data_IF_995232168121
#
_entry.id   IF_995232168121
#
_cell.length_a   1.000
_cell.length_b   1.000
_cell.length_c   1.000
_cell.angle_alpha   90.00
_cell.angle_beta   90.00
_cell.angle_gamma   90.00
#
_symmetry.space_group_name_H-M   'P 1'
#
loop_
_entity.id
_entity.type
_entity.pdbx_description
1 polymer ?
#
# COMPACT_ATOMS: atom_id res chain seq x y z
N UNK A 1 24.00 3.89 25.14
CA UNK A 1 23.33 2.97 25.13
C UNK A 1 22.18 3.62 23.56
N UNK A 2 22.31 2.62 22.96
CA UNK A 2 21.40 3.23 21.63
C UNK A 2 20.20 2.51 22.18
N UNK A 3 18.99 3.41 22.58
CA UNK A 3 17.61 2.93 22.83
C UNK A 3 17.14 2.15 21.36
N UNK A 4 16.82 0.80 21.57
CA UNK A 4 16.36 -0.13 20.53
C UNK A 4 15.23 0.85 19.97
N UNK A 5 15.16 0.70 18.44
CA UNK A 5 14.02 1.43 17.71
C UNK A 5 13.04 0.86 18.00
N UNK A 6 12.92 -0.41 18.07
CA UNK A 6 11.91 -1.38 18.35
C UNK A 6 10.57 -0.13 19.69
N UNK A 7 11.50 0.16 20.59
CA UNK A 7 10.46 0.60 21.66
C UNK A 7 9.70 2.15 21.45
N UNK A 8 9.93 2.59 19.97
CA UNK A 8 9.25 3.72 19.37
C UNK A 8 8.37 3.14 18.41
N UNK A 9 8.28 1.96 18.47
CA UNK A 9 7.27 1.55 16.87
C UNK A 9 5.83 1.22 17.19
N UNK A 10 4.78 0.68 17.08
CA UNK A 10 3.49 0.53 16.89
C UNK A 10 3.88 -0.87 17.27
N UNK A 11 3.07 -1.41 18.39
CA UNK A 11 2.83 -2.62 19.06
C UNK A 11 2.19 -3.67 18.05
N UNK A 12 0.86 -2.89 17.13
CA UNK A 12 0.27 -3.24 16.13
C UNK A 12 0.59 -2.38 14.85
N UNK A 13 0.23 -3.09 13.62
CA UNK A 13 0.23 -2.33 12.61
C UNK A 13 -0.94 -1.19 12.43
N UNK A 14 -1.20 0.27 11.95
CA UNK A 14 -2.00 1.17 12.16
C UNK A 14 -2.97 1.23 11.00
N UNK A 15 -4.04 1.69 10.90
CA UNK A 15 -5.05 1.17 10.27
C UNK A 15 -4.64 1.62 8.52
N UNK A 16 -4.56 1.35 7.82
CA UNK A 16 -3.98 1.91 6.58
C UNK A 16 -5.21 1.81 5.46
N UNK A 17 -5.89 2.34 4.08
CA UNK A 17 -6.97 2.72 3.48
C UNK A 17 -6.29 1.25 2.41
N UNK A 18 -6.05 0.30 2.56
CA UNK A 18 -5.77 -1.08 1.67
C UNK A 18 -7.11 -1.10 0.42
N UNK A 19 -5.85 -0.89 -0.48
CA UNK A 19 -6.95 -0.80 -1.71
C UNK A 19 -6.63 -2.63 -2.16
N UNK A 20 -7.82 -2.43 -2.84
CA UNK A 20 -8.05 -3.97 -3.62
C UNK A 20 -6.77 -4.72 -4.52
N UNK A 21 -6.16 -3.79 -5.24
CA UNK A 21 -5.36 -4.22 -5.86
C UNK A 21 -4.14 -3.96 -5.25
N UNK A 22 -3.49 -4.19 -4.01
CA UNK A 22 -2.30 -4.34 -3.17
C UNK A 22 -2.15 -5.85 -2.98
N UNK A 23 -1.31 -5.99 -2.87
CA UNK A 23 -0.81 -7.76 -2.46
C UNK A 23 -0.31 -8.09 -1.42
N UNK A 24 -1.46 -8.63 -0.66
CA UNK A 24 -0.90 -9.49 0.76
C UNK A 24 0.16 -10.58 0.76
N UNK A 25 1.06 -10.35 1.69
CA UNK A 25 2.03 -11.08 1.93
C UNK A 25 2.09 -11.40 3.15
N UNK A 26 2.70 -13.14 3.53
CA UNK A 26 3.03 -13.40 4.70
C UNK A 26 3.90 -12.90 5.44
N UNK A 27 3.33 -12.54 6.41
CA UNK A 27 4.59 -12.35 7.91
C UNK A 27 5.56 -13.35 8.43
N UNK A 28 5.76 -12.82 9.44
CA UNK A 28 6.73 -13.96 9.99
C UNK A 28 5.40 -14.69 11.44
N UNK A 29 4.40 -15.64 10.68
CA UNK A 29 3.44 -16.13 11.61
C UNK A 29 4.28 -17.71 12.54
N UNK A 30 3.68 -17.69 13.63
CA UNK A 30 4.34 -18.79 14.47
C UNK A 30 2.86 -19.39 15.46
N UNK A 31 3.09 -20.57 15.84
CA UNK A 31 2.55 -21.42 16.30
C UNK A 31 1.32 -20.62 17.32
N UNK A 32 1.75 -20.05 18.33
CA UNK A 32 0.81 -19.07 19.19
C UNK A 32 -0.39 -18.29 18.18
N UNK A 33 0.38 -17.60 17.41
CA UNK A 33 -0.75 -16.47 15.84
C UNK A 33 -1.50 -17.47 15.92
N UNK A 34 -1.46 -18.58 15.12
CA UNK A 34 -2.61 -19.34 14.74
C UNK A 34 -3.43 -19.82 15.26
N UNK A 35 -2.94 -20.02 16.82
CA UNK A 35 -4.13 -19.94 17.74
C UNK A 35 -5.45 -18.84 17.55
N UNK A 36 -5.01 -17.72 17.40
CA UNK A 36 -6.20 -16.92 16.95
C UNK A 36 -6.63 -16.66 16.31
N UNK A 37 -6.48 -17.38 15.39
CA UNK A 37 -6.81 -17.24 13.59
C UNK A 37 -8.12 -17.74 13.26
N UNK A 38 -9.45 -17.33 12.78
CA UNK A 38 -10.50 -18.07 12.85
C UNK A 38 -10.04 -19.19 11.24
N UNK A 39 -11.14 -19.66 11.21
CA UNK A 39 -11.19 -20.69 9.87
C UNK A 39 -10.98 -19.80 8.54
N UNK A 40 -12.04 -18.99 8.55
CA UNK A 40 -11.87 -18.14 7.23
C UNK A 40 -10.27 -17.57 6.58
N UNK A 41 -9.82 -17.08 8.25
CA UNK A 41 -8.85 -16.67 7.88
C UNK A 41 -7.44 -17.63 7.96
N UNK A 42 -7.39 -18.82 8.50
CA UNK A 42 -6.36 -19.79 8.02
C UNK A 42 -6.61 -19.98 6.24
N UNK A 43 -7.83 -20.43 6.49
CA UNK A 43 -7.63 -21.10 4.39
C UNK A 43 -7.01 -19.53 3.70
N UNK A 44 -7.19 -18.29 4.00
CA UNK A 44 -6.49 -17.07 3.53
C UNK A 44 -5.14 -17.11 3.32
N UNK A 45 -4.58 -17.77 4.73
CA UNK A 45 -3.21 -17.71 4.87
C UNK A 45 -2.91 -18.91 4.02
N UNK A 46 -3.27 -20.06 4.31
CA UNK A 46 -2.93 -21.56 3.38
C UNK A 46 -3.24 -20.96 1.85
N UNK A 47 -3.93 -20.06 1.30
CA UNK A 47 -4.49 -19.80 -0.23
C UNK A 47 -3.08 -19.22 -0.33
N UNK A 48 -2.12 -18.08 0.58
CA UNK A 48 -1.42 -17.37 0.39
C UNK A 48 -0.14 -18.02 0.85
N UNK A 49 0.07 -19.19 1.15
CA UNK A 49 1.57 -20.38 0.76
C UNK A 49 1.04 -20.93 -0.51
N UNK A 50 0.30 -21.20 -1.06
CA UNK A 50 -0.19 -22.15 -2.00
C UNK A 50 0.06 -20.86 -3.34
N UNK A 51 -0.60 -19.86 -2.96
CA UNK A 51 -0.44 -18.67 -3.96
C UNK A 51 1.23 -18.36 -4.06
N UNK A 52 2.25 -18.04 -4.61
CA UNK A 52 3.52 -17.43 -4.40
C UNK A 52 3.00 -15.89 -4.01
N UNK A 53 1.79 -15.87 -3.61
CA UNK A 53 1.57 -13.90 -2.85
C UNK A 53 1.37 -13.55 -4.65
N UNK A 54 0.93 -14.22 -5.05
CA UNK A 54 0.22 -13.51 -6.57
C UNK A 54 -1.33 -12.31 -6.76
N UNK A 55 -2.16 -13.03 -6.13
CA UNK A 55 -3.63 -12.43 -5.68
C UNK A 55 -3.09 -11.31 -5.46
N UNK A 56 -4.34 -10.81 -5.80
CA UNK A 56 -4.44 -8.59 -5.07
C UNK A 56 -5.25 -9.25 -3.73
N UNK A 57 -5.22 -7.89 -2.96
CA UNK A 57 -5.86 -8.25 -1.62
C UNK A 57 -7.85 -8.35 -2.31
N UNK A 58 -7.92 -7.63 -2.94
CA UNK A 58 -9.52 -7.80 -3.56
C UNK A 58 -9.67 -8.98 -4.05
N UNK A 59 -9.08 -9.96 -4.26
CA UNK A 59 -9.49 -11.75 -4.48
C UNK A 59 -9.77 -12.05 -3.21
N UNK A 60 -9.89 -11.60 -2.18
CA UNK A 60 -9.99 -11.91 -0.86
C UNK A 60 -11.32 -11.47 -0.10
N UNK A 61 -11.89 -11.61 1.24
CA UNK A 61 -12.47 -11.65 1.80
C UNK A 61 -12.00 -9.73 2.36
N UNK A 62 -12.76 -8.74 2.84
CA UNK A 62 -12.07 -7.75 2.57
C UNK A 62 -12.28 -7.83 4.45
N UNK A 63 -13.16 -8.38 5.03
CA UNK A 63 -12.96 -8.30 6.27
C UNK A 63 -11.43 -9.56 6.91
N UNK A 64 -11.17 -11.04 6.28
CA UNK A 64 -10.36 -11.56 6.41
C UNK A 64 -9.04 -10.49 6.38
N UNK A 65 -8.57 -10.43 5.49
CA UNK A 65 -7.48 -9.28 4.87
C UNK A 65 -7.28 -8.39 5.95
N UNK A 66 -8.42 -7.25 6.71
CA UNK A 66 -8.03 -6.49 7.27
C UNK A 66 -7.95 -6.74 8.53
N UNK A 67 -8.73 -7.88 9.26
CA UNK A 67 -7.87 -8.68 10.30
C UNK A 67 -6.66 -8.91 10.33
N UNK A 68 -6.06 -10.01 9.56
CA UNK A 68 -4.79 -10.81 9.12
C UNK A 68 -3.58 -9.64 9.58
N UNK A 69 -3.81 -8.56 8.58
CA UNK A 69 -3.56 -6.85 9.06
C UNK A 69 -3.07 -6.75 10.40
N UNK A 70 -4.67 -6.17 10.81
CA UNK A 70 -4.33 -6.21 12.56
C UNK A 70 -3.65 -6.83 13.39
N UNK A 71 -4.24 -7.93 12.95
CA UNK A 71 -3.10 -9.16 13.83
C UNK A 71 -1.42 -9.19 13.22
N UNK A 72 -0.48 -8.64 12.10
CA UNK A 72 0.21 -8.50 12.10
C UNK A 72 0.72 -9.62 11.60
N UNK A 73 -0.29 -10.77 11.10
CA UNK A 73 0.35 -11.69 10.44
C UNK A 73 0.92 -11.71 8.46
N UNK A 74 0.21 -10.74 7.97
CA UNK A 74 0.36 -10.05 6.90
C UNK A 74 0.81 -8.78 6.34
N UNK A 75 1.90 -8.64 5.65
CA UNK A 75 1.67 -6.99 5.25
C UNK A 75 1.68 -6.95 3.88
N UNK A 76 1.14 -5.63 3.63
CA UNK A 76 0.88 -5.54 1.58
C UNK A 76 1.80 -4.79 0.59
N UNK A 77 2.31 -5.46 -0.09
CA UNK A 77 2.97 -4.60 -0.97
C UNK A 77 1.69 -3.97 -1.63
N UNK A 78 2.65 -2.70 -2.55
CA UNK A 78 1.81 -1.86 -3.06
C UNK A 78 2.09 -1.20 -4.45
N UNK A 79 2.53 -3.20 -5.30
CA UNK A 79 3.13 -2.89 -6.58
C UNK A 79 2.92 -1.70 -7.61
N UNK A 80 3.74 -0.92 -7.95
CA UNK A 80 3.73 0.03 -9.10
C UNK A 80 4.10 -0.21 -10.63
N UNK A 81 3.16 -0.67 -11.50
CA UNK A 81 3.67 -0.87 -12.58
C UNK A 81 4.16 0.47 -13.46
N UNK A 82 5.16 0.04 -14.36
CA UNK A 82 5.44 1.13 -15.31
C UNK A 82 4.63 2.17 -16.09
N UNK A 83 3.45 1.07 -16.31
CA UNK A 83 2.84 1.94 -17.23
C UNK A 83 1.49 2.82 -16.07
N UNK A 84 1.72 2.29 -14.66
CA UNK A 84 0.48 3.16 -13.61
C UNK A 84 0.67 4.95 -14.25
N UNK A 85 -0.84 5.33 -14.12
CA UNK A 85 -0.50 7.00 -13.61
C UNK A 85 -1.30 6.98 -12.49
N UNK A 86 -0.51 7.75 -11.60
CA UNK A 86 -0.94 8.05 -10.59
C UNK A 86 -1.37 9.20 -10.19
N UNK A 87 -2.63 10.44 -9.45
CA UNK A 87 -2.66 11.31 -8.87
C UNK A 87 -2.86 11.61 -7.40
N UNK A 88 -1.81 13.12 -7.22
CA UNK A 88 -2.66 13.47 -5.98
C UNK A 88 -3.49 14.01 -6.04
N UNK A 89 -4.31 13.99 -5.30
CA UNK A 89 -5.72 14.79 -4.69
C UNK A 89 -5.21 16.21 -4.03
N UNK A 90 -5.91 17.48 -4.47
CA UNK A 90 -5.49 18.76 -3.41
C UNK A 90 -5.52 18.44 -1.64
N UNK A 91 -4.13 18.43 -1.48
CA UNK A 91 -3.84 18.26 -0.10
C UNK A 91 -4.03 19.36 0.88
N UNK A 92 -5.37 19.79 1.37
CA UNK A 92 -5.28 21.01 2.27
C UNK A 92 -4.38 20.76 3.61
N UNK A 93 -3.83 22.01 3.51
CA UNK A 93 -2.69 22.43 4.57
C UNK A 93 -1.44 21.41 4.54
N UNK A 94 -0.84 20.69 3.90
CA UNK A 94 -0.15 20.03 3.20
C UNK A 94 1.72 20.68 3.06
N UNK A 95 2.61 20.28 4.00
CA UNK A 95 3.19 20.65 4.14
C UNK A 95 4.72 19.93 4.17
N UNK A 96 5.18 19.71 3.45
CA UNK A 96 6.82 18.53 3.14
C UNK A 96 7.49 19.46 3.23
N UNK A 97 7.93 19.39 4.54
CA UNK A 97 9.09 20.42 5.04
C UNK A 97 10.31 19.42 4.34
N UNK A 98 11.14 20.94 3.61
CA UNK A 98 12.61 20.24 3.25
C UNK A 98 13.84 20.66 4.36
N UNK A 99 13.95 19.30 4.53
CA UNK A 99 15.66 19.46 5.81
C UNK A 99 16.82 18.89 4.83
N UNK A 100 17.75 19.86 5.09
CA UNK A 100 18.92 20.07 4.37
C UNK A 100 19.83 18.43 4.36
N UNK A 101 19.71 17.70 3.66
CA UNK A 101 20.48 16.46 3.77
C UNK A 101 19.96 15.56 3.61
N UNK A 102 18.56 15.21 3.13
CA UNK A 102 18.39 13.78 2.98
C UNK A 102 17.69 13.37 1.51
N UNK A 103 18.58 12.63 0.82
CA UNK A 103 18.38 12.38 -0.19
C UNK A 103 17.03 11.93 -0.10
N UNK A 104 16.58 11.11 -0.28
CA UNK A 104 15.11 10.78 0.05
C UNK A 104 13.97 11.74 0.21
N UNK A 105 14.05 12.07 1.01
CA UNK A 105 13.40 14.02 1.24
C UNK A 105 13.47 14.51 -0.42
N UNK A 106 14.44 14.66 -0.74
CA UNK A 106 14.77 15.71 -2.08
C UNK A 106 13.80 14.64 -3.34
N UNK A 107 14.22 13.13 -2.89
CA UNK A 107 13.62 12.55 -4.45
C UNK A 107 12.33 12.78 -4.11
N UNK A 108 11.74 12.37 -3.16
CA UNK A 108 9.72 12.20 -2.45
C UNK A 108 9.66 13.43 -3.43
N UNK A 109 10.07 14.71 -2.95
CA UNK A 109 9.57 15.89 -3.09
C UNK A 109 9.89 16.11 -4.70
N UNK A 110 10.60 15.63 -5.44
CA UNK A 110 10.75 15.92 -6.95
C UNK A 110 9.66 14.94 -7.64
N UNK A 111 9.47 13.93 -6.93
CA UNK A 111 8.28 12.75 -7.57
C UNK A 111 7.24 13.71 -6.99
N UNK A 112 6.76 13.83 -5.97
CA UNK A 112 5.88 14.76 -5.59
C UNK A 112 5.20 16.22 -6.38
N UNK A 113 6.24 16.92 -6.82
CA UNK A 113 5.97 17.94 -7.65
C UNK A 113 5.44 17.53 -9.28
N UNK A 114 6.38 16.39 -9.19
CA UNK A 114 5.94 16.17 -10.61
C UNK A 114 5.05 14.72 -11.25
N UNK A 115 4.46 14.91 -10.11
CA UNK A 115 3.03 13.78 -10.39
C UNK A 115 1.97 14.45 -11.01
N UNK A 116 1.24 14.15 -11.88
CA UNK A 116 -0.40 14.43 -12.43
C UNK A 116 -0.81 13.18 -12.96
N UNK A 117 -2.03 13.16 -13.39
CA UNK A 117 -3.28 12.33 -13.52
C UNK A 117 -2.99 11.73 -14.83
N UNK A 118 -1.80 12.03 -15.92
CA UNK A 118 -1.74 11.66 -17.30
C UNK A 118 -0.43 11.17 -17.76
N UNK A 119 0.82 11.28 -16.60
CA UNK A 119 1.94 11.16 -16.59
C UNK A 119 2.02 9.47 -16.11
N UNK A 120 2.35 8.41 -16.81
CA UNK A 120 3.19 7.56 -15.95
C UNK A 120 4.01 7.20 -15.71
N UNK A 121 4.56 5.94 -14.56
CA UNK A 121 5.54 6.58 -13.78
C UNK A 121 7.09 5.77 -14.71
N UNK A 122 7.06 5.65 -15.42
CA UNK A 122 7.42 5.42 -16.94
C UNK A 122 8.39 6.50 -17.41
N UNK A 123 7.11 7.58 -17.75
CA UNK A 123 7.67 9.12 -18.06
C UNK A 123 8.11 10.18 -16.99
N UNK A 124 7.54 9.83 -15.43
CA UNK A 124 8.03 10.53 -14.70
C UNK A 124 9.38 10.44 -14.37
N UNK A 125 10.21 9.06 -14.32
CA UNK A 125 11.25 8.83 -14.05
C UNK A 125 12.44 8.92 -15.03
N UNK A 126 11.81 9.07 -16.50
CA UNK A 126 13.14 10.07 -17.69
C UNK A 126 12.76 11.34 -17.54
N UNK A 127 11.68 12.03 -17.01
CA UNK A 127 11.49 13.49 -16.63
C UNK A 127 12.43 13.59 -15.65
N UNK A 128 12.59 13.01 -14.54
CA UNK A 128 13.25 13.19 -13.24
C UNK A 128 14.44 12.97 -13.11
N UNK A 129 15.10 11.97 -14.54
CA UNK A 129 15.89 11.38 -14.81
C UNK A 129 16.92 10.65 -13.76
N UNK A 130 15.57 9.99 -13.27
CA UNK A 130 15.67 8.98 -12.30
C UNK A 130 15.60 7.28 -12.72
N UNK A 131 16.26 6.10 -11.82
CA UNK A 131 16.05 5.18 -12.23
C UNK A 131 14.25 4.57 -11.66
N UNK A 132 13.93 3.71 -12.73
CA UNK A 132 12.25 3.48 -12.59
C UNK A 132 12.12 3.06 -11.40
N UNK A 133 12.96 1.70 -10.64
CA UNK A 133 12.82 1.19 -9.72
C UNK A 133 12.75 2.42 -8.48
N UNK A 134 13.11 3.49 -8.64
CA UNK A 134 13.23 4.40 -7.70
C UNK A 134 12.11 5.36 -7.38
N UNK A 135 11.39 5.61 -8.63
CA UNK A 135 9.95 6.27 -9.10
C UNK A 135 8.55 5.45 -8.99
N UNK A 136 9.07 4.07 -9.33
CA UNK A 136 7.89 3.16 -8.32
C UNK A 136 8.18 3.07 -6.82
N UNK A 137 9.55 3.29 -5.60
CA UNK A 137 9.33 3.04 -4.72
C UNK A 137 8.88 4.10 -4.57
N UNK A 138 8.76 5.29 -5.13
CA UNK A 138 8.80 6.74 -4.30
C UNK A 138 6.77 6.79 -4.56
N UNK A 139 6.43 6.20 -5.89
CA UNK A 139 4.77 6.14 -5.97
C UNK A 139 4.13 5.18 -4.98
N UNK A 140 4.60 4.36 -4.88
CA UNK A 140 4.03 3.30 -3.84
C UNK A 140 4.20 3.95 -2.20
N UNK A 141 5.31 4.48 -2.04
CA UNK A 141 5.45 4.75 -0.76
C UNK A 141 4.02 6.15 -0.56
N UNK A 142 4.03 7.06 -1.16
CA UNK A 142 2.50 7.65 -1.50
C UNK A 142 1.24 7.42 -1.22
N UNK A 143 1.52 5.98 -2.21
CA UNK A 143 -0.19 5.24 -2.70
C UNK A 143 -0.06 4.78 -0.61
N UNK A 144 0.45 4.27 -0.56
CA UNK A 144 0.60 3.94 1.08
C UNK A 144 0.52 5.06 2.16
N UNK A 145 0.96 6.10 1.92
CA UNK A 145 0.49 7.37 3.16
C UNK A 145 -0.93 8.15 2.41
N UNK A 146 -1.40 7.66 1.73
CA UNK A 146 -2.87 7.65 1.34
C UNK A 146 -2.77 9.48 0.80
N UNK A 147 -1.79 9.64 0.00
CA UNK A 147 -1.19 11.05 -0.61
C UNK A 147 -1.43 11.00 -2.23
N UNK A 148 -1.48 9.78 -3.00
CA UNK A 148 -1.67 9.19 -4.23
C UNK A 148 -2.26 8.06 -4.29
N UNK A 149 -3.32 8.15 -5.33
CA UNK A 149 -4.22 7.33 -5.85
C UNK A 149 -3.91 6.98 -7.35
N UNK A 150 -3.83 5.26 -7.11
CA UNK A 150 -3.67 4.69 -8.47
C UNK A 150 -4.47 4.66 -9.14
N UNK A 151 -4.74 5.25 -10.76
CA UNK A 151 -5.78 5.31 -11.87
C UNK A 151 -6.38 3.81 -11.93
N UNK A 152 -7.98 3.38 -11.25
CA UNK A 152 -7.90 2.48 -11.05
C UNK A 152 -8.96 2.15 -12.37
N UNK A 153 -8.77 0.79 -13.12
CA UNK A 153 -8.96 0.14 -14.63
C UNK A 153 -10.57 -0.08 -14.18
N UNK A 154 -11.59 -0.11 -14.74
CA UNK A 154 -13.38 -0.70 -14.59
C UNK A 154 -12.88 -2.32 -14.05
N UNK A 155 -12.14 -2.70 -15.13
CA UNK A 155 -12.06 -4.30 -15.09
C UNK A 155 -11.55 -4.73 -13.06
N UNK A 156 -10.58 -4.23 -12.86
CA UNK A 156 -9.93 -4.49 -11.69
C UNK A 156 -11.51 -4.62 -10.58
N UNK A 157 -12.66 -3.74 -10.63
CA UNK A 157 -13.95 -3.63 -9.72
C UNK A 157 -15.08 -5.02 -10.19
N UNK A 158 -14.54 -5.57 -11.58
CA UNK A 158 -15.34 -6.80 -11.46
C UNK A 158 -14.76 -8.15 -11.15
N UNK A 159 -13.06 -8.28 -10.88
CA UNK A 159 -13.31 -9.65 -9.89
C UNK A 159 -12.87 -9.51 -8.69
N UNK A 160 -13.07 -8.29 -7.64
CA UNK A 160 -13.26 -8.16 -6.55
C UNK A 160 -14.07 -9.19 -5.67
N UNK A 161 -13.93 -9.66 -5.03
CA UNK A 161 -14.77 -10.60 -3.91
C UNK A 161 -15.90 -9.46 -3.74
N UNK A 162 -17.08 -10.20 -3.48
CA UNK A 162 -17.99 -9.30 -3.21
C UNK A 162 -18.09 -8.34 -2.17
N UNK A 163 -17.94 -8.20 -0.87
CA UNK A 163 -17.41 -7.88 0.38
C UNK A 163 -16.90 -6.64 0.09
N UNK A 164 -15.86 -6.44 -0.91
CA UNK A 164 -15.49 -4.85 -1.05
C UNK A 164 -16.21 -4.09 -1.54
N UNK A 165 -17.66 -4.56 -2.02
CA UNK A 165 -18.63 -3.58 -2.89
C UNK A 165 -19.20 -2.54 -1.72
N UNK A 166 -18.99 -2.84 -0.35
CA UNK A 166 -19.88 -2.21 0.72
C UNK A 166 -18.67 -0.33 1.31
N UNK A 167 -17.08 -0.74 0.66
CA UNK A 167 -16.24 -0.20 1.18
C UNK A 167 -15.54 0.59 0.22
N UNK A 168 -16.27 1.07 -1.11
CA UNK A 168 -15.76 1.22 -2.22
C UNK A 168 -16.52 2.81 -2.10
N UNK A 169 -17.32 3.14 -1.53
CA UNK A 169 -18.32 4.50 -1.47
C UNK A 169 -18.23 5.34 -0.52
N UNK A 170 -17.46 4.76 1.11
CA UNK A 170 -16.98 6.22 1.90
C UNK A 170 -16.00 6.63 0.78
N UNK A 171 -16.09 8.03 0.71
CA UNK A 171 -14.92 8.92 0.59
C UNK A 171 -14.29 8.83 2.61
N UNK A 172 -13.27 8.54 2.63
CA UNK A 172 -12.46 8.79 3.50
C UNK A 172 -12.67 9.80 3.91
N UNK A 173 -12.60 10.61 5.30
CA UNK A 173 -12.04 12.34 5.32
C UNK A 173 -10.51 12.04 5.43
N UNK A 174 -10.21 11.94 4.28
CA UNK A 174 -8.76 12.68 3.65
C UNK A 174 -8.20 13.63 4.53
N UNK A 175 -7.57 13.75 5.23
CA UNK A 175 -6.95 14.46 5.99
C UNK A 175 -6.99 16.16 5.88
#
# INVERSE_FOLDING_TARGET
>A
MKTSVRGHLPSKPVDVPIEPWWHPQIGCITDDDMKSVTTAERDLIDKLIDSSGADSAGAFDYHCIHSLYRKGLIYLDVPIEKTDCVSVPPLEGFVMNRLMGDYLETLLYKVFVSLDDTTSVQELATLLQIDIEMAQRAVSMFCRLGFAHRKALDYDKLLQHPSWREFYQVPMKRC
#
